data_IF_043120858592
#
_entry.id   IF_043120858592
#
_cell.length_a   1.000
_cell.length_b   1.000
_cell.length_c   1.000
_cell.angle_alpha   90.00
_cell.angle_beta   90.00
_cell.angle_gamma   90.00
#
_symmetry.space_group_name_H-M   'P 1'
#
loop_
_entity.id
_entity.type
_entity.pdbx_description
1 polymer ?
#
# COMPACT_ATOMS: atom_id res chain seq x y z
N UNK A 1 5.73 4.78 16.16
CA UNK A 1 4.47 4.47 15.06
C UNK A 1 4.41 2.70 15.66
N UNK A 2 5.02 1.76 15.65
CA UNK A 2 4.82 -0.07 15.68
C UNK A 2 3.38 0.36 17.23
N UNK A 3 4.30 1.11 18.32
CA UNK A 3 3.48 1.53 19.92
C UNK A 3 1.85 2.12 19.34
N UNK A 4 2.06 2.98 18.28
CA UNK A 4 1.05 3.92 18.20
C UNK A 4 -0.29 2.97 17.31
N UNK A 5 -0.24 2.36 16.18
CA UNK A 5 -0.61 0.86 16.30
C UNK A 5 -1.30 -0.01 16.84
N UNK A 6 -0.72 -0.17 17.83
CA UNK A 6 -1.05 -1.32 18.63
C UNK A 6 -1.64 -0.95 19.82
N UNK A 7 -2.38 0.60 19.48
CA UNK A 7 -3.17 0.92 20.31
C UNK A 7 -4.57 1.03 20.30
N UNK A 8 -5.33 0.30 21.37
CA UNK A 8 -6.89 0.07 21.21
C UNK A 8 -7.87 1.23 20.68
N UNK A 9 -7.09 1.85 21.02
CA UNK A 9 -8.03 3.46 20.43
C UNK A 9 -7.76 4.13 18.74
N UNK A 10 -6.39 3.73 18.30
CA UNK A 10 -6.06 3.64 16.76
C UNK A 10 -6.50 2.70 16.42
N UNK A 11 -6.57 1.58 16.62
CA UNK A 11 -7.87 0.27 16.33
C UNK A 11 -8.69 0.27 15.83
N UNK A 12 -9.74 1.23 17.03
CA UNK A 12 -11.20 1.55 17.10
C UNK A 12 -11.56 2.79 16.00
N UNK A 13 -10.43 3.94 15.82
CA UNK A 13 -10.72 4.73 14.46
C UNK A 13 -10.59 4.03 13.24
N UNK A 14 -9.06 3.24 13.27
CA UNK A 14 -9.16 2.11 11.95
C UNK A 14 -10.67 1.85 11.54
N UNK A 15 -10.90 0.66 12.41
CA UNK A 15 -12.19 -0.07 12.39
C UNK A 15 -13.65 0.80 11.62
N UNK A 16 -13.58 2.00 11.70
CA UNK A 16 -14.09 3.29 11.11
C UNK A 16 -13.66 3.88 10.37
N UNK A 17 -12.30 3.91 9.48
CA UNK A 17 -11.96 4.25 8.71
C UNK A 17 -12.98 4.59 7.32
N UNK A 18 -13.92 3.79 7.34
CA UNK A 18 -14.79 4.51 6.23
C UNK A 18 -15.47 5.52 6.22
N UNK A 19 -15.77 6.27 7.53
CA UNK A 19 -16.44 7.53 7.89
C UNK A 19 -15.11 8.84 7.47
N UNK A 20 -13.81 8.16 6.81
CA UNK A 20 -12.90 9.48 6.12
C UNK A 20 -11.83 8.63 5.29
N UNK A 21 -11.07 10.05 4.81
CA UNK A 21 -10.41 9.53 3.68
C UNK A 21 -9.08 9.01 4.25
N UNK A 22 -9.44 7.09 4.57
CA UNK A 22 -8.10 6.53 4.69
C UNK A 22 -7.63 5.77 3.33
N UNK A 23 -6.78 5.20 3.46
CA UNK A 23 -6.10 4.48 2.13
C UNK A 23 -6.22 2.94 2.40
N UNK A 24 -7.15 2.51 1.75
CA UNK A 24 -6.80 0.88 2.00
C UNK A 24 -5.85 0.11 2.35
N UNK A 25 -5.11 0.42 1.74
CA UNK A 25 -3.76 0.14 1.89
C UNK A 25 -2.75 0.17 3.16
N UNK A 26 -3.77 1.07 3.93
CA UNK A 26 -2.61 1.37 5.25
C UNK A 26 -2.67 0.37 6.39
N UNK A 27 -3.64 -0.66 6.06
CA UNK A 27 -3.36 -1.76 7.52
C UNK A 27 -2.22 -3.06 6.90
N UNK A 28 -2.16 -3.00 5.67
CA UNK A 28 -0.96 -3.67 4.98
C UNK A 28 0.34 -2.98 5.26
N UNK A 29 0.69 -1.76 5.41
CA UNK A 29 1.78 -1.14 5.39
C UNK A 29 2.10 -1.18 7.07
N UNK A 30 0.81 -0.85 7.54
CA UNK A 30 0.69 -1.20 9.24
C UNK A 30 1.35 -1.86 10.26
N UNK A 31 0.35 -3.20 9.31
CA UNK A 31 0.45 -4.53 9.90
C UNK A 31 2.20 -5.00 9.73
N UNK A 32 2.83 -5.02 8.24
CA UNK A 32 3.89 -5.14 7.74
C UNK A 32 4.98 -4.08 8.25
N UNK A 33 4.42 -3.43 9.19
CA UNK A 33 5.55 -1.90 9.63
C UNK A 33 7.03 -2.72 10.04
N UNK A 34 7.30 -3.31 10.70
CA UNK A 34 8.18 -4.47 11.23
C UNK A 34 9.63 -4.78 9.92
N UNK A 35 8.80 -4.90 8.82
CA UNK A 35 9.47 -5.89 7.43
C UNK A 35 9.91 -4.35 6.99
N UNK A 36 8.91 -3.53 6.60
CA UNK A 36 9.52 -2.04 5.84
C UNK A 36 10.51 -1.09 6.80
N UNK A 37 9.92 -1.22 7.74
CA UNK A 37 11.22 -0.03 8.69
C UNK A 37 12.29 -1.03 8.58
N UNK A 38 13.14 -1.93 8.01
CA UNK A 38 14.21 -2.49 8.09
C UNK A 38 15.43 -1.55 7.19
N UNK A 39 16.77 -1.53 7.57
CA UNK A 39 17.78 -0.96 6.45
C UNK A 39 17.57 -1.70 5.31
N UNK A 40 17.23 -3.23 5.38
CA UNK A 40 17.48 -3.64 4.03
C UNK A 40 16.49 -4.19 3.27
N UNK A 41 15.22 -3.35 3.85
CA UNK A 41 14.13 -3.35 3.14
C UNK A 41 14.27 -3.59 1.39
N UNK A 42 13.70 -4.62 0.82
CA UNK A 42 13.54 -4.30 -0.63
C UNK A 42 11.76 -4.77 -0.77
N UNK A 43 11.25 -3.88 -1.48
CA UNK A 43 9.93 -4.10 -1.91
C UNK A 43 9.43 -5.32 -2.52
N UNK A 44 8.35 -6.14 -1.93
CA UNK A 44 7.71 -6.80 -2.91
C UNK A 44 7.02 -6.73 -3.60
N UNK A 45 6.19 -7.67 -5.08
CA UNK A 45 5.53 -7.00 -5.88
C UNK A 45 4.10 -6.66 -5.77
N UNK A 46 3.82 -6.94 -4.38
CA UNK A 46 2.35 -7.03 -3.40
C UNK A 46 2.61 -5.62 -2.61
N UNK A 47 4.20 -5.00 -2.40
CA UNK A 47 3.94 -3.74 -1.57
C UNK A 47 4.00 -2.76 -2.90
N UNK A 48 4.43 -2.67 -3.88
CA UNK A 48 4.50 -1.69 -5.56
C UNK A 48 3.08 -1.69 -5.90
N UNK A 49 2.29 -2.89 -6.31
CA UNK A 49 0.72 -2.88 -6.34
C UNK A 49 -0.18 -2.72 -5.32
N UNK A 50 0.09 -2.42 -4.18
CA UNK A 50 -0.46 -1.24 -2.51
C UNK A 50 -0.09 -0.14 -2.67
N UNK A 51 0.75 0.52 -3.49
CA UNK A 51 1.55 1.66 -3.19
C UNK A 51 0.50 2.84 -4.31
N UNK A 52 -0.18 3.41 -3.55
CA UNK A 52 -0.96 5.14 -4.06
C UNK A 52 0.04 5.91 -4.89
N UNK A 53 0.52 5.32 -5.83
CA UNK A 53 0.89 6.67 -6.72
C UNK A 53 -0.01 7.37 -7.42
N UNK A 54 -0.17 8.84 -7.32
CA UNK A 54 -0.93 9.90 -8.23
C UNK A 54 -0.59 9.59 -9.32
N UNK A 55 -1.44 9.09 -10.54
CA UNK A 55 -1.36 9.23 -11.60
C UNK A 55 -0.94 10.80 -12.21
N UNK A 56 0.22 11.30 -12.46
CA UNK A 56 0.64 12.13 -13.30
C UNK A 56 1.04 12.23 -15.16
N UNK A 57 -0.15 12.71 -15.57
CA UNK A 57 0.14 12.49 -17.03
C UNK A 57 -0.52 11.15 -17.41
N UNK A 58 -0.35 11.27 -19.13
CA UNK A 58 -0.77 9.81 -19.44
C UNK A 58 0.33 8.84 -20.12
N UNK A 59 0.22 7.28 -19.43
CA UNK A 59 1.69 6.63 -19.58
C UNK A 59 0.83 5.18 -20.17
N UNK A 60 1.90 5.19 -21.89
CA UNK A 60 0.90 4.40 -22.83
C UNK A 60 2.01 2.92 -21.93
N UNK A 61 1.80 2.35 -22.33
CA UNK A 61 2.19 0.91 -22.02
C UNK A 61 1.80 -0.45 -22.79
N UNK A 62 2.79 -0.12 -23.68
CA UNK A 62 2.65 -1.46 -24.69
C UNK A 62 2.92 -2.74 -23.82
N UNK A 63 2.22 -3.82 -24.43
CA UNK A 63 2.57 -5.34 -23.69
C UNK A 63 2.23 -6.22 -25.07
N UNK A 64 3.22 -7.43 -25.11
CA UNK A 64 2.54 -8.52 -26.11
C UNK A 64 2.28 -9.33 -25.51
N UNK A 65 0.75 -9.69 -25.79
CA UNK A 65 0.39 -11.10 -24.96
C UNK A 65 0.02 -11.94 -26.48
N UNK A 66 0.35 -13.28 -26.29
CA UNK A 66 -0.42 -14.54 -27.14
C UNK A 66 0.14 -14.31 -28.58
N UNK A 67 1.33 -13.39 -28.82
CA UNK A 67 1.84 -12.93 -30.32
C UNK A 67 0.96 -11.46 -30.77
N UNK A 68 -0.03 -11.28 -29.90
CA UNK A 68 -0.79 -10.00 -30.58
C UNK A 68 -0.14 -8.78 -29.35
N UNK A 69 0.00 -7.74 -30.26
CA UNK A 69 0.58 -6.56 -29.23
C UNK A 69 -0.29 -5.40 -29.02
N UNK A 70 -0.83 -5.10 -28.05
CA UNK A 70 -1.75 -4.07 -27.26
C UNK A 70 -0.88 -3.07 -26.74
#
# INVERSE_FOLDING_TARGET
>A
MKRLWQDPGVQHCFARSREYQLNDSASYYLNALDRISQPSYTPTQQDVLRTRVKTTGIVETHFVFKELHF
#
